data_IF_387296293153
#
_entry.id   IF_387296293153
#
_cell.length_a   1.000
_cell.length_b   1.000
_cell.length_c   1.000
_cell.angle_alpha   90.00
_cell.angle_beta   90.00
_cell.angle_gamma   90.00
#
_symmetry.space_group_name_H-M   'P 1'
#
loop_
_entity.id
_entity.type
_entity.pdbx_description
1 polymer ?
#
# COMPACT_ATOMS: atom_id res chain seq x y z
N UNK A 1 -1.12 4.80 -7.86
CA UNK A 1 -1.25 6.01 -6.73
C UNK A 1 -2.61 5.17 -6.46
N UNK A 2 -2.88 4.66 -4.99
CA UNK A 2 -4.15 3.72 -4.60
C UNK A 2 -4.90 5.06 -3.70
N UNK A 3 -5.77 4.76 -3.42
CA UNK A 3 -6.82 5.58 -2.64
C UNK A 3 -8.58 4.78 -2.10
N UNK A 4 -9.14 4.83 -1.22
CA UNK A 4 -9.93 4.26 -0.35
C UNK A 4 -11.16 4.85 -1.52
N UNK A 5 -11.19 6.66 -1.75
CA UNK A 5 -12.14 7.41 -2.22
C UNK A 5 -11.49 7.95 -3.60
N UNK A 6 -12.77 7.53 -4.38
CA UNK A 6 -13.04 7.97 -5.60
C UNK A 6 -12.90 9.36 -5.75
N UNK A 7 -13.55 9.97 -5.29
CA UNK A 7 -13.04 11.65 -5.07
C UNK A 7 -11.69 12.21 -5.53
N UNK A 8 -10.52 11.62 -4.02
CA UNK A 8 -9.36 11.73 -3.74
C UNK A 8 -8.64 11.05 -5.66
N UNK A 9 -9.15 10.05 -5.99
CA UNK A 9 -8.38 9.96 -7.35
C UNK A 9 -8.75 10.93 -8.50
N UNK A 10 -10.17 11.75 -8.23
CA UNK A 10 -10.73 12.40 -9.27
C UNK A 10 -9.92 13.56 -9.09
N UNK A 11 -9.41 14.27 -7.80
CA UNK A 11 -8.80 15.17 -7.72
C UNK A 11 -6.87 15.25 -7.95
N UNK A 12 -6.16 14.03 -8.21
CA UNK A 12 -5.40 13.34 -8.22
C UNK A 12 -5.12 13.29 -9.80
N UNK A 13 -6.18 13.09 -10.79
CA UNK A 13 -6.34 13.02 -11.97
C UNK A 13 -6.09 14.33 -12.68
N UNK A 14 -7.04 14.83 -11.68
CA UNK A 14 -7.27 16.70 -12.53
C UNK A 14 -5.40 17.70 -12.33
N UNK A 15 -4.91 16.95 -10.87
CA UNK A 15 -3.46 17.30 -10.73
C UNK A 15 -2.58 17.22 -11.72
N UNK A 16 -2.48 15.78 -12.24
CA UNK A 16 -1.48 15.23 -13.03
C UNK A 16 -1.83 15.40 -14.08
N UNK A 17 -2.98 16.01 -14.84
CA UNK A 17 -3.60 16.28 -16.07
C UNK A 17 -2.95 17.89 -16.31
N UNK A 18 -3.10 18.86 -15.66
CA UNK A 18 -2.79 20.04 -15.02
C UNK A 18 -1.02 20.06 -15.41
N UNK A 19 -0.40 19.05 -14.47
CA UNK A 19 0.55 18.44 -14.95
C UNK A 19 1.57 18.27 -16.13
N UNK A 20 0.79 17.86 -16.52
CA UNK A 20 1.26 16.63 -18.46
C UNK A 20 1.38 15.68 -17.87
N UNK A 21 1.51 15.11 -16.83
CA UNK A 21 1.71 13.53 -16.50
C UNK A 21 0.35 12.94 -16.94
N UNK A 22 1.01 11.51 -18.08
CA UNK A 22 -0.22 10.74 -18.28
C UNK A 22 -0.69 9.91 -17.20
N UNK A 23 -1.78 9.53 -17.07
CA UNK A 23 -2.13 8.45 -16.26
C UNK A 23 -3.71 7.76 -16.61
N UNK A 24 -3.78 6.34 -16.14
CA UNK A 24 -4.89 5.97 -16.80
C UNK A 24 -5.32 5.54 -15.06
N UNK A 25 -7.10 4.99 -15.21
CA UNK A 25 -7.77 4.70 -14.27
C UNK A 25 -8.18 3.35 -13.90
N UNK A 26 -8.05 2.50 -12.87
CA UNK A 26 -8.70 1.65 -12.43
C UNK A 26 -9.57 1.63 -11.45
N UNK A 27 -10.77 1.80 -11.79
CA UNK A 27 -11.80 1.84 -10.34
C UNK A 27 -13.03 0.97 -10.15
N UNK A 28 -14.07 0.98 -9.53
CA UNK A 28 -15.22 0.39 -9.58
C UNK A 28 -16.03 1.20 -11.29
N UNK A 29 -16.01 1.65 -11.42
CA UNK A 29 -16.55 2.80 -12.78
C UNK A 29 -16.24 1.79 -14.17
N UNK A 30 -15.15 1.50 -13.76
CA UNK A 30 -14.59 0.73 -15.15
C UNK A 30 -14.71 -0.79 -15.13
N UNK A 31 -16.07 -0.57 -16.43
CA UNK A 31 -16.89 -1.93 -16.82
C UNK A 31 -15.63 -3.29 -16.96
N UNK A 32 -16.16 -4.08 -17.02
CA UNK A 32 -15.01 -5.45 -16.67
C UNK A 32 -14.62 -5.86 -18.66
N UNK A 33 -15.38 -5.31 -19.55
CA UNK A 33 -14.20 -5.50 -21.03
C UNK A 33 -13.20 -4.31 -20.67
N UNK A 34 -13.15 -3.06 -20.27
CA UNK A 34 -12.35 -2.32 -20.23
C UNK A 34 -11.32 -2.14 -19.34
N UNK A 35 -11.13 -3.36 -18.51
CA UNK A 35 -10.14 -3.32 -17.40
C UNK A 35 -8.94 -4.17 -17.68
N UNK A 36 -8.99 -5.06 -18.82
CA UNK A 36 -7.67 -5.62 -19.46
C UNK A 36 -7.49 -4.50 -20.26
N UNK A 37 -7.78 -3.97 -21.22
CA UNK A 37 -7.11 -2.82 -21.97
C UNK A 37 -6.72 -1.89 -21.32
N UNK A 38 -7.07 -1.34 -20.06
CA UNK A 38 -6.28 -0.06 -18.97
C UNK A 38 -5.46 -0.83 -18.46
N UNK A 39 -5.27 -1.71 -18.17
CA UNK A 39 -4.16 -2.81 -17.63
C UNK A 39 -3.10 -2.71 -18.63
N UNK A 40 -3.07 -3.01 -19.62
CA UNK A 40 -2.69 -3.29 -21.14
C UNK A 40 -1.56 -2.06 -21.33
N UNK A 41 -2.46 -1.08 -21.41
CA UNK A 41 -2.28 0.65 -21.65
C UNK A 41 -0.49 0.91 -20.44
N UNK A 42 -1.38 0.50 -19.57
CA UNK A 42 -0.30 0.77 -18.96
C UNK A 42 1.02 -0.20 -18.05
N UNK A 43 0.47 -1.21 -19.05
CA UNK A 43 1.92 -1.97 -19.13
C UNK A 43 3.02 -1.84 -20.77
N UNK A 44 2.26 -1.50 -21.59
CA UNK A 44 2.95 -1.49 -23.05
C UNK A 44 3.21 0.26 -23.56
N UNK A 45 2.21 1.11 -23.02
CA UNK A 45 2.91 2.55 -23.01
C UNK A 45 3.89 3.28 -22.46
N UNK A 46 5.27 3.48 -22.61
CA UNK A 46 6.04 3.85 -21.93
C UNK A 46 5.48 5.43 -21.65
N UNK A 47 4.43 6.64 -22.29
CA UNK A 47 4.25 7.92 -21.84
C UNK A 47 2.97 7.22 -20.73
N UNK A 48 2.44 6.94 -20.39
CA UNK A 48 1.87 6.48 -19.03
C UNK A 48 2.50 6.30 -18.02
N UNK A 49 2.68 7.24 -17.22
CA UNK A 49 3.67 6.69 -16.10
C UNK A 49 2.97 7.08 -14.69
N UNK A 50 1.40 7.20 -14.77
CA UNK A 50 0.55 6.75 -13.34
C UNK A 50 -0.86 5.90 -13.48
N UNK A 51 -0.80 4.67 -12.88
CA UNK A 51 -1.87 4.19 -12.66
C UNK A 51 -2.87 4.37 -11.26
N UNK A 52 -4.24 5.20 -11.47
CA UNK A 52 -4.98 5.47 -10.41
C UNK A 52 -5.60 4.28 -9.84
N UNK A 53 -5.46 3.85 -8.59
CA UNK A 53 -6.44 2.87 -8.60
C UNK A 53 -7.34 2.99 -6.95
N UNK A 54 -8.51 2.07 -6.98
CA UNK A 54 -8.95 1.69 -5.66
C UNK A 54 -8.72 0.79 -5.59
N UNK A 55 -8.92 1.25 -3.77
CA UNK A 55 -8.26 -0.46 -2.96
C UNK A 55 -9.20 -1.19 -3.07
N UNK A 56 -10.23 -1.63 -3.57
CA UNK A 56 -11.15 -2.62 -3.50
C UNK A 56 -11.00 -3.32 -4.86
N UNK A 57 -10.59 -2.16 -5.51
CA UNK A 57 -10.00 -2.75 -7.23
C UNK A 57 -8.94 -3.79 -7.50
N UNK A 58 -7.96 -3.27 -6.03
CA UNK A 58 -6.55 -4.35 -6.07
C UNK A 58 -7.12 -5.43 -5.36
N UNK A 59 -8.11 -5.97 -4.94
CA UNK A 59 -8.39 -7.58 -4.05
C UNK A 59 -8.50 -8.32 -5.71
N UNK A 60 -8.96 -7.80 -6.68
CA UNK A 60 -9.06 -8.72 -7.88
C UNK A 60 -8.07 -9.69 -8.58
N UNK A 61 -6.86 -9.38 -8.71
CA UNK A 61 -5.71 -10.48 -8.63
C UNK A 61 -4.88 -9.64 -10.01
N UNK A 62 -5.44 -8.71 -9.48
CA UNK A 62 -4.05 -7.42 -10.65
C UNK A 62 -2.59 -8.03 -10.36
N UNK A 63 -2.00 -7.63 -11.42
CA UNK A 63 -0.49 -8.00 -11.33
C UNK A 63 -0.08 -7.10 -11.98
N UNK A 64 0.63 -5.91 -11.10
CA UNK A 64 1.75 -4.82 -11.46
C UNK A 64 3.09 -4.64 -11.45
N UNK A 65 3.75 -6.07 -11.69
CA UNK A 65 5.01 -5.66 -12.05
C UNK A 65 6.02 -4.71 -12.54
N UNK A 66 4.70 -3.73 -13.71
CA UNK A 66 5.48 -2.64 -14.13
C UNK A 66 5.49 -1.55 -13.28
N UNK A 67 4.95 -1.47 -12.40
CA UNK A 67 4.88 -0.24 -11.11
C UNK A 67 6.56 -0.83 -10.40
N UNK A 68 6.81 0.58 -9.94
CA UNK A 68 8.26 0.51 -8.79
C UNK A 68 8.14 1.06 -7.84
N UNK A 69 6.91 2.25 -8.15
CA UNK A 69 6.06 2.84 -6.91
C UNK A 69 4.74 2.88 -6.56
N UNK A 70 4.50 2.91 -5.13
CA UNK A 70 3.09 2.84 -4.49
C UNK A 70 3.06 3.99 -4.04
N UNK A 71 2.27 4.77 -4.05
CA UNK A 71 1.71 5.97 -3.20
C UNK A 71 0.35 5.51 -2.80
N UNK A 72 0.05 5.31 -1.23
CA UNK A 72 -0.96 5.39 -0.62
C UNK A 72 -1.80 6.37 -0.12
N UNK A 73 -2.50 7.04 -0.20
CA UNK A 73 -3.12 8.34 -0.36
C UNK A 73 -4.00 8.53 1.08
N UNK A 74 -3.83 7.15 1.64
CA UNK A 74 -4.77 7.02 3.05
C UNK A 74 -4.00 6.12 3.92
N UNK A 75 -4.25 6.40 5.30
CA UNK A 75 -3.75 5.11 6.11
C UNK A 75 -4.59 3.92 6.16
N UNK A 76 -4.29 2.86 5.19
CA UNK A 76 -4.79 1.53 4.56
C UNK A 76 -4.19 0.32 5.20
N UNK A 77 -5.15 -0.47 5.95
CA UNK A 77 -4.75 -1.70 6.85
C UNK A 77 -4.34 -2.79 6.19
N UNK A 78 -4.91 -2.94 4.24
CA UNK A 78 -4.75 -4.04 3.73
C UNK A 78 -3.86 -3.76 3.17
N UNK A 79 -2.71 -4.93 3.32
CA UNK A 79 -1.12 -4.96 2.60
C UNK A 79 -1.25 -6.10 0.95
N UNK A 80 -2.82 -6.19 1.19
CA UNK A 80 -2.87 -7.14 -0.14
C UNK A 80 -3.13 -6.23 -1.35
N UNK A 81 -3.32 -4.72 -1.29
CA UNK A 81 -3.16 -4.35 -2.83
C UNK A 81 -1.85 -3.92 -3.25
N UNK A 82 -0.90 -3.51 -2.11
CA UNK A 82 0.16 -3.69 -1.92
C UNK A 82 1.31 -4.51 -2.63
N UNK A 83 0.96 -5.82 -2.22
CA UNK A 83 1.33 -7.27 -2.41
C UNK A 83 1.41 -7.34 -3.87
N UNK A 84 0.86 -6.88 -5.27
CA UNK A 84 0.45 -7.06 -6.09
C UNK A 84 1.78 -6.19 -7.23
N UNK A 85 2.78 -5.25 -6.31
CA UNK A 85 3.42 -4.78 -6.61
C UNK A 85 4.54 -5.32 -6.19
N UNK A 86 4.91 -5.77 -4.97
CA UNK A 86 6.08 -6.61 -4.90
C UNK A 86 6.06 -7.77 -4.94
N UNK A 87 5.43 -8.11 -6.21
CA UNK A 87 5.30 -9.66 -6.50
C UNK A 87 6.61 -10.24 -7.03
N UNK A 88 6.19 -11.84 -7.14
CA UNK A 88 7.38 -12.36 -7.78
C UNK A 88 7.70 -11.95 -9.29
N UNK A 89 8.79 -11.59 -10.21
CA UNK A 89 9.46 -11.19 -11.56
C UNK A 89 9.00 -9.88 -11.30
N UNK A 90 8.97 -9.59 -10.43
CA UNK A 90 9.53 -7.37 -10.18
C UNK A 90 11.26 -7.67 -9.86
N UNK A 91 11.27 -7.12 -10.83
CA UNK A 91 13.52 -6.66 -10.50
C UNK A 91 13.56 -5.60 -10.38
N UNK A 92 12.71 -4.40 -10.36
CA UNK A 92 13.12 -3.50 -10.04
C UNK A 92 12.67 -3.03 -8.19
N UNK A 93 13.70 -2.16 -7.56
CA UNK A 93 13.22 -2.12 -6.04
C UNK A 93 11.96 -1.16 -6.08
N UNK A 94 11.04 -1.92 -5.36
CA UNK A 94 9.89 -1.10 -4.81
C UNK A 94 9.72 -0.46 -3.84
N UNK A 95 9.37 0.81 -3.87
CA UNK A 95 9.20 1.61 -3.12
C UNK A 95 7.93 1.90 -2.46
N UNK A 96 7.42 1.89 -1.30
CA UNK A 96 5.91 1.98 -0.98
C UNK A 96 6.09 3.97 0.08
N UNK A 97 5.34 4.63 -0.53
CA UNK A 97 5.05 6.12 0.42
C UNK A 97 3.96 5.55 0.73
N UNK A 98 3.26 5.48 2.51
CA UNK A 98 2.32 6.14 2.74
C UNK A 98 1.80 7.74 3.40
N UNK A 99 0.75 8.06 3.24
CA UNK A 99 0.25 9.53 3.30
C UNK A 99 -0.44 9.21 4.94
N UNK A 100 0.00 9.88 5.97
CA UNK A 100 -0.96 9.94 6.92
C UNK A 100 -0.93 11.62 7.53
N UNK A 101 -1.95 12.28 7.94
CA UNK A 101 -1.86 13.39 8.16
C UNK A 101 -1.66 13.27 9.97
N UNK A 102 -0.42 14.22 10.25
CA UNK A 102 0.06 14.35 12.09
C UNK A 102 -1.26 14.70 12.34
N UNK A 103 -1.31 14.73 14.28
CA UNK A 103 -2.17 15.04 15.03
C UNK A 103 -4.02 14.60 14.32
N UNK A 104 -4.06 13.80 14.13
CA UNK A 104 -5.14 13.33 13.32
C UNK A 104 -5.51 12.05 14.36
N UNK A 105 -6.67 11.38 13.88
CA UNK A 105 -7.37 10.45 14.40
C UNK A 105 -6.72 9.28 13.46
N UNK A 106 -5.91 9.53 12.55
CA UNK A 106 -5.29 8.16 11.83
C UNK A 106 -3.77 7.74 12.45
N UNK A 107 -3.50 8.88 13.28
CA UNK A 107 -2.34 8.60 13.92
C UNK A 107 -2.73 7.44 15.19
N UNK A 108 -4.07 7.45 15.89
CA UNK A 108 -4.41 6.69 16.85
C UNK A 108 -5.07 5.34 15.94
N UNK A 109 -5.38 5.26 14.97
CA UNK A 109 -5.79 4.03 13.83
C UNK A 109 -4.27 2.69 13.73
N UNK A 110 -3.38 3.89 13.49
CA UNK A 110 -1.84 3.02 13.36
C UNK A 110 -1.36 2.40 14.31
N UNK A 111 -1.40 3.47 15.49
CA UNK A 111 -1.17 2.71 16.94
C UNK A 111 -2.04 1.09 17.62
N UNK A 112 -3.04 1.56 17.39
CA UNK A 112 -4.36 -0.11 17.18
C UNK A 112 -3.79 -1.13 16.22
N UNK A 113 -3.89 -0.62 14.87
CA UNK A 113 -3.22 -2.06 13.88
C UNK A 113 -1.95 -2.05 14.48
N UNK A 114 -1.18 -1.98 14.89
CA UNK A 114 0.74 -2.05 15.65
C UNK A 114 0.10 -2.45 16.38
N UNK A 115 -0.43 -2.47 17.34
CA UNK A 115 -1.17 -3.52 19.24
C UNK A 115 -1.69 -4.71 18.22
N UNK A 116 -2.34 -4.78 16.93
CA UNK A 116 -2.93 -5.95 16.48
C UNK A 116 -2.39 -6.78 15.68
N UNK A 117 -1.16 -6.08 15.07
CA UNK A 117 0.28 -7.01 14.61
C UNK A 117 0.81 -7.52 15.22
N UNK A 118 0.97 -7.01 16.45
CA UNK A 118 1.90 -7.52 17.56
C UNK A 118 1.43 -8.73 17.75
N UNK A 119 -0.15 -8.17 18.54
CA UNK A 119 -0.69 -9.60 18.93
C UNK A 119 -1.14 -10.92 18.44
N UNK A 120 -1.37 -10.47 17.05
CA UNK A 120 -0.84 -11.83 15.83
C UNK A 120 0.56 -12.28 15.75
N UNK A 121 1.66 -11.51 15.79
CA UNK A 121 2.52 -12.30 16.23
C UNK A 121 3.49 -12.55 17.40
N UNK A 122 2.62 -12.51 18.13
CA UNK A 122 2.75 -13.19 19.63
C UNK A 122 1.99 -14.99 19.80
N UNK A 123 0.57 -14.21 18.94
CA UNK A 123 -0.14 -15.73 18.76
C UNK A 123 0.23 -16.59 18.23
N UNK A 124 1.21 -16.22 17.19
CA UNK A 124 1.85 -17.32 16.04
C UNK A 124 3.32 -17.36 16.48
N UNK A 125 3.58 -16.60 17.28
CA UNK A 125 5.13 -17.63 17.50
C UNK A 125 4.66 -18.42 19.28
N UNK A 126 3.40 -18.23 19.22
CA UNK A 126 3.49 -19.64 20.68
C UNK A 126 3.33 -20.45 20.11
N UNK A 127 3.24 -21.11 18.91
CA UNK A 127 3.48 -22.69 18.26
C UNK A 127 4.29 -23.41 17.79
N UNK A 128 5.62 -22.27 17.81
CA UNK A 128 7.35 -23.10 17.68
C UNK A 128 7.92 -23.38 18.77
N UNK A 129 7.61 -23.88 19.67
CA UNK A 129 8.64 -23.99 20.95
C UNK A 129 8.25 -24.25 22.16
N UNK A 130 7.81 -25.08 22.43
CA UNK A 130 7.96 -25.82 24.23
C UNK A 130 9.11 -25.49 24.70
N UNK A 131 9.18 -24.16 25.39
CA UNK A 131 9.86 -24.00 26.54
C UNK A 131 9.43 -22.85 26.97
N UNK A 132 8.91 -22.83 28.00
CA UNK A 132 9.01 -21.90 29.51
C UNK A 132 9.82 -20.61 30.02
N UNK A 133 9.61 -19.28 29.77
CA UNK A 133 10.33 -18.73 31.18
C UNK A 133 9.30 -17.55 30.86
N UNK A 134 9.27 -16.93 32.01
CA UNK A 134 8.60 -15.81 32.65
C UNK A 134 9.10 -14.07 32.71
N UNK A 135 8.30 -13.48 31.61
CA UNK A 135 8.49 -12.22 31.55
C UNK A 135 7.91 -11.29 31.12
N UNK A 136 6.48 -11.30 31.99
CA UNK A 136 5.51 -10.09 31.39
C UNK A 136 6.49 -8.41 31.80
N UNK A 137 7.04 -8.26 30.61
CA UNK A 137 7.44 -7.26 30.47
C UNK A 137 8.03 -6.44 29.23
N UNK A 138 7.33 -5.27 28.67
CA UNK A 138 7.75 -4.59 28.27
C UNK A 138 6.63 -3.74 27.11
N UNK A 139 5.35 -3.18 28.45
CA UNK A 139 4.43 -2.24 27.50
C UNK A 139 4.94 -1.01 27.62
N UNK A 140 5.98 -0.32 27.07
CA UNK A 140 6.55 0.84 26.67
C UNK A 140 6.37 1.56 25.51
N UNK A 141 5.20 2.29 25.90
CA UNK A 141 4.71 3.15 24.58
C UNK A 141 6.22 4.26 24.29
N UNK A 142 6.68 3.85 23.18
CA UNK A 142 7.50 5.34 22.75
C UNK A 142 7.24 6.10 21.71
N UNK A 143 7.08 7.34 21.58
CA UNK A 143 6.54 8.61 20.61
C UNK A 143 8.02 9.11 20.19
N UNK A 144 8.05 9.42 18.59
CA UNK A 144 8.62 8.73 17.62
C UNK A 144 10.09 9.25 17.18
N UNK A 145 10.25 8.18 16.71
CA UNK A 145 11.96 8.49 15.96
C UNK A 145 12.18 8.01 14.60
N UNK A 146 12.52 8.76 13.94
CA UNK A 146 12.93 8.60 12.77
C UNK A 146 13.47 6.84 12.06
N UNK A 147 12.59 6.29 11.11
CA UNK A 147 13.21 4.67 10.76
C UNK A 147 13.34 5.42 9.34
N UNK A 148 15.27 5.19 8.97
CA UNK A 148 15.83 5.55 7.74
C UNK A 148 15.88 3.63 6.99
N UNK A 149 15.63 3.44 6.69
CA UNK A 149 15.78 2.14 6.56
C UNK A 149 16.30 1.86 5.14
N UNK A 150 17.60 1.83 5.38
CA UNK A 150 18.73 1.06 4.32
C UNK A 150 18.30 -0.40 4.98
N UNK A 151 18.46 -1.83 3.83
CA UNK A 151 18.82 -2.51 4.34
C UNK A 151 19.78 -3.03 3.05
N UNK A 152 20.61 -3.07 3.11
CA UNK A 152 22.23 -3.87 2.05
C UNK A 152 22.72 -5.25 2.57
N UNK A 153 22.56 -6.20 1.25
CA UNK A 153 23.24 -7.26 1.56
C UNK A 153 22.13 -8.33 2.17
#
# INVERSE_FOLDING_TARGET
>A
MFSTWRLTLDLIEAALNQAGIRSVRFDGKVSQAQRQPVLNEFKSNPEVRVILLTLQCGAVGLTLTEASRAYLMEPHWREQALARIHRIGQEREVITVRFYIRKSFEVRVMETQQSKKNLAGFLLSGHDGDQADDSVGALQVGLPGVINSRQRR
#
